data_IF_377916569542
#
_entry.id   IF_377916569542
#
_cell.length_a   1.000
_cell.length_b   1.000
_cell.length_c   1.000
_cell.angle_alpha   90.00
_cell.angle_beta   90.00
_cell.angle_gamma   90.00
#
_symmetry.space_group_name_H-M   'P 1'
#
loop_
_entity.id
_entity.type
_entity.pdbx_description
1 polymer ?
#
# COMPACT_ATOMS: atom_id res chain seq x y z
N UNK A 1 -18.63 11.98 -7.99
CA UNK A 1 -17.11 11.77 -8.16
C UNK A 1 -16.76 10.58 -8.10
N UNK A 2 -16.02 10.51 -9.36
CA UNK A 2 -14.82 9.57 -9.65
C UNK A 2 -13.58 9.44 -9.57
N UNK A 3 -12.30 8.89 -8.89
CA UNK A 3 -11.90 8.97 -8.29
C UNK A 3 -10.69 7.23 -8.48
N UNK A 4 -9.68 7.72 -9.04
CA UNK A 4 -8.34 7.03 -9.31
C UNK A 4 -7.31 7.21 -8.38
N UNK A 5 -7.25 6.12 -8.03
CA UNK A 5 -6.14 5.52 -6.44
C UNK A 5 -4.86 4.66 -7.78
N UNK A 6 -3.71 5.02 -7.97
CA UNK A 6 -2.93 4.31 -8.20
C UNK A 6 -1.57 4.13 -7.24
N UNK A 7 -0.98 3.40 -7.18
CA UNK A 7 0.37 3.18 -6.12
C UNK A 7 0.59 1.90 -5.78
N UNK A 8 1.81 1.97 -5.24
CA UNK A 8 2.07 0.45 -4.44
C UNK A 8 0.96 0.02 -3.14
N UNK A 9 0.88 -1.02 -3.46
CA UNK A 9 0.07 -1.46 -2.20
C UNK A 9 0.53 -2.77 -2.04
N UNK A 10 0.24 -2.82 -0.29
CA UNK A 10 0.90 -4.07 0.87
C UNK A 10 -0.28 -4.59 1.34
N UNK A 11 -0.24 -5.48 2.13
CA UNK A 11 -0.87 -5.74 3.48
C UNK A 11 -0.15 -5.61 4.19
N UNK A 12 -0.73 -4.65 5.32
CA UNK A 12 -0.30 -4.67 6.47
C UNK A 12 -0.66 -5.59 7.72
N UNK A 13 -0.06 -7.16 8.13
CA UNK A 13 -0.30 -7.78 9.14
C UNK A 13 0.04 -7.55 10.43
N UNK A 14 -0.53 -7.29 11.38
CA UNK A 14 -0.21 -7.63 12.58
C UNK A 14 -0.75 -8.72 13.47
N UNK A 15 0.76 -9.23 14.36
CA UNK A 15 0.64 -10.48 14.85
C UNK A 15 0.53 -10.03 15.96
N UNK A 16 -0.47 -9.73 16.99
CA UNK A 16 -0.83 -9.77 18.68
C UNK A 16 0.17 -11.07 19.88
N UNK A 17 0.33 -10.32 20.35
CA UNK A 17 1.17 -11.38 21.17
C UNK A 17 1.86 -11.07 22.56
N UNK A 18 1.89 -12.20 23.12
CA UNK A 18 2.91 -11.87 24.63
C UNK A 18 3.72 -12.28 25.01
N UNK A 19 4.93 -11.44 25.88
CA UNK A 19 6.17 -12.20 26.09
C UNK A 19 6.13 -11.99 27.35
N UNK A 20 6.64 -13.48 27.76
CA UNK A 20 6.69 -13.76 29.74
C UNK A 20 8.30 -13.62 29.40
N UNK A 21 9.18 -14.27 28.47
CA UNK A 21 10.40 -14.68 28.43
C UNK A 21 11.58 -14.22 27.48
N UNK A 22 12.06 -14.36 28.00
CA UNK A 22 13.96 -14.17 27.01
C UNK A 22 14.10 -15.48 26.62
N UNK A 23 14.73 -15.76 25.02
CA UNK A 23 14.96 -16.98 24.45
C UNK A 23 16.24 -17.38 25.15
N UNK A 24 16.30 -18.98 25.49
CA UNK A 24 17.55 -19.64 25.83
C UNK A 24 18.68 -19.22 24.80
N UNK A 25 18.16 -19.23 23.53
CA UNK A 25 19.47 -19.39 22.48
C UNK A 25 19.84 -18.16 22.19
N UNK A 26 19.50 -17.25 22.24
CA UNK A 26 19.85 -15.70 21.84
C UNK A 26 18.84 -14.72 22.83
N UNK A 27 20.03 -13.25 22.75
CA UNK A 27 19.19 -12.01 23.55
C UNK A 27 17.85 -11.72 23.22
N UNK A 28 16.71 -12.59 22.51
CA UNK A 28 15.64 -11.73 22.01
C UNK A 28 14.21 -12.27 22.45
N UNK A 29 12.92 -11.41 22.97
CA UNK A 29 11.85 -12.19 23.55
C UNK A 29 11.40 -13.24 22.34
N UNK A 30 10.75 -14.39 23.26
CA UNK A 30 9.39 -14.93 22.69
C UNK A 30 8.03 -14.65 22.90
N UNK A 31 7.84 -14.20 21.90
CA UNK A 31 6.22 -14.03 21.37
C UNK A 31 5.36 -15.19 21.07
N UNK A 32 4.86 -15.06 22.58
CA UNK A 32 2.97 -16.16 21.90
C UNK A 32 2.10 -15.40 21.50
N UNK A 33 1.62 -15.98 20.15
CA UNK A 33 0.90 -15.05 19.35
C UNK A 33 -0.75 -15.67 19.72
N UNK A 34 -1.43 -14.50 20.28
CA UNK A 34 -2.60 -14.45 20.36
C UNK A 34 -4.07 -14.41 19.26
N UNK A 35 -3.13 -13.25 19.05
CA UNK A 35 -4.40 -12.52 17.43
C UNK A 35 -3.44 -11.91 16.68
N UNK A 36 -4.06 -11.75 15.39
CA UNK A 36 -3.66 -11.82 14.33
C UNK A 36 -4.72 -10.93 13.28
N UNK A 37 -4.54 -9.91 13.03
CA UNK A 37 -4.93 -8.86 12.04
C UNK A 37 -4.54 -8.52 10.52
N UNK A 38 -5.42 -7.67 9.55
CA UNK A 38 -4.73 -7.37 8.58
C UNK A 38 -5.66 -6.18 7.77
N UNK A 39 -4.61 -5.63 7.32
CA UNK A 39 -5.31 -4.28 6.93
C UNK A 39 -4.84 -3.88 5.20
N UNK A 40 -5.58 -3.15 4.27
CA UNK A 40 -4.45 -2.80 3.16
C UNK A 40 -3.85 -1.19 3.96
N UNK A 41 -2.68 -1.51 2.94
CA UNK A 41 -1.75 -0.57 3.43
C UNK A 41 -1.53 0.26 2.03
N UNK A 42 -0.45 1.64 2.15
CA UNK A 42 -0.40 1.88 0.77
C UNK A 42 -1.54 2.59 0.37
N UNK A 43 -1.13 2.73 -1.26
CA UNK A 43 -1.98 2.90 -1.80
C UNK A 43 -3.56 2.60 -1.67
N UNK A 44 -4.00 0.81 -1.18
CA UNK A 44 -4.55 0.52 -1.07
C UNK A 44 -5.82 0.64 0.74
N UNK A 45 -4.81 1.53 1.45
CA UNK A 45 -5.12 2.42 2.53
C UNK A 45 -6.50 3.24 2.22
N UNK A 46 -5.40 4.23 1.20
CA UNK A 46 -5.92 5.24 0.54
C UNK A 46 -7.22 5.00 -0.47
N UNK A 47 -7.27 4.15 -1.25
CA UNK A 47 -8.70 3.60 -1.77
C UNK A 47 -9.90 3.23 -0.31
N UNK A 48 -9.18 2.19 0.40
CA UNK A 48 -10.15 2.01 1.88
C UNK A 48 -11.42 3.33 2.27
N UNK A 49 -9.63 4.50 2.18
CA UNK A 49 -10.38 5.25 3.11
C UNK A 49 -11.37 6.17 2.48
N UNK A 50 -11.22 6.33 0.70
CA UNK A 50 -12.15 6.86 0.06
C UNK A 50 -13.33 6.37 -0.11
N UNK A 51 -13.73 5.14 -0.08
CA UNK A 51 -14.61 3.99 -0.18
C UNK A 51 -14.96 4.15 1.68
N UNK A 52 -14.67 4.08 2.34
CA UNK A 52 -15.25 4.96 4.01
C UNK A 52 -15.99 5.67 3.40
N UNK A 53 -15.54 6.98 2.66
CA UNK A 53 -16.54 7.98 2.56
C UNK A 53 -17.15 8.14 1.43
N UNK A 54 -17.89 6.79 1.06
CA UNK A 54 -18.91 6.84 0.10
C UNK A 54 -18.34 7.46 -1.37
N UNK A 55 -17.06 7.71 -1.47
CA UNK A 55 -16.67 7.87 -2.55
C UNK A 55 -16.24 6.68 -3.97
N UNK A 56 -16.68 7.27 -5.01
CA UNK A 56 -16.43 6.26 -5.99
C UNK A 56 -15.56 6.07 -7.01
N UNK A 57 -14.56 5.13 -6.39
CA UNK A 57 -13.21 4.83 -5.92
C UNK A 57 -12.67 3.65 -6.57
N UNK A 58 -11.47 3.96 -7.82
CA UNK A 58 -10.92 2.23 -8.49
C UNK A 58 -9.60 2.46 -8.06
N UNK A 59 -9.30 1.18 -7.68
CA UNK A 59 -7.73 1.02 -7.45
C UNK A 59 -7.41 0.19 -8.79
N UNK A 60 -5.71 0.98 -8.89
CA UNK A 60 -4.75 0.23 -9.70
C UNK A 60 -3.36 0.14 -8.80
N UNK A 61 -3.08 -1.19 -8.81
CA UNK A 61 -2.27 -1.28 -7.63
C UNK A 61 -1.02 -2.58 -8.39
N UNK A 62 0.36 -2.96 -7.90
CA UNK A 62 1.08 -3.85 -8.18
C UNK A 62 -0.12 -5.40 -7.85
N UNK A 63 0.02 -6.33 -8.64
CA UNK A 63 -0.26 -7.71 -8.63
C UNK A 63 0.78 -8.62 -7.76
N UNK A 64 1.75 -8.47 -7.26
CA UNK A 64 2.29 -9.15 -6.37
C UNK A 64 2.31 -8.94 -4.75
N UNK A 65 2.06 -9.39 -4.38
CA UNK A 65 1.92 -9.91 -3.37
C UNK A 65 2.71 -9.17 -2.06
N UNK A 66 3.23 -7.78 -1.68
CA UNK A 66 4.01 -7.17 -0.52
C UNK A 66 3.26 -7.32 0.84
N UNK A 67 4.25 -7.90 1.72
CA UNK A 67 3.18 -7.63 3.02
C UNK A 67 4.40 -7.16 4.16
N UNK A 68 3.92 -6.60 4.62
CA UNK A 68 4.75 -5.82 6.02
C UNK A 68 4.21 -6.63 7.34
N UNK A 69 4.62 -7.61 7.75
CA UNK A 69 3.98 -7.80 8.89
C UNK A 69 5.02 -7.50 10.10
N UNK A 70 4.15 -7.30 11.44
CA UNK A 70 4.15 -6.31 13.02
C UNK A 70 4.09 -7.01 13.96
N UNK A 71 5.00 -7.36 14.70
CA UNK A 71 4.62 -8.62 15.67
C UNK A 71 5.06 -7.50 17.05
N UNK A 72 3.16 -7.30 17.60
CA UNK A 72 3.17 -6.33 18.70
C UNK A 72 3.13 -7.46 20.34
N UNK A 73 3.67 -6.66 20.74
CA UNK A 73 3.61 -7.32 22.37
C UNK A 73 2.36 -6.55 23.12
N UNK A 74 1.40 -7.55 23.40
CA UNK A 74 0.45 -6.84 23.92
C UNK A 74 0.21 -6.22 25.22
N UNK A 75 1.03 -6.51 25.70
CA UNK A 75 1.49 -5.85 27.44
C UNK A 75 1.69 -4.74 27.43
N UNK A 76 2.81 -4.60 26.31
CA UNK A 76 3.32 -2.75 26.40
C UNK A 76 2.83 -1.82 25.44
N UNK A 77 1.91 -2.50 24.29
CA UNK A 77 1.05 -2.11 23.15
C UNK A 77 2.76 -1.70 22.27
N UNK A 78 3.59 -2.44 22.24
CA UNK A 78 5.03 -1.77 21.57
C UNK A 78 5.16 -2.85 20.57
N UNK A 79 5.63 -2.70 19.20
CA UNK A 79 6.12 -3.62 18.18
C UNK A 79 7.73 -3.68 18.85
N UNK A 80 7.42 -5.07 18.35
CA UNK A 80 8.92 -5.93 19.07
C UNK A 80 10.17 -6.41 17.62
N UNK A 81 8.92 -6.30 16.28
CA UNK A 81 9.71 -7.07 15.41
C UNK A 81 9.12 -6.37 13.90
N UNK A 82 9.19 -6.31 12.96
CA UNK A 82 8.45 -6.19 11.78
C UNK A 82 9.33 -7.16 10.62
N UNK A 83 8.68 -7.70 9.81
CA UNK A 83 9.20 -8.50 8.95
C UNK A 83 8.57 -8.17 7.43
N UNK A 84 9.35 -8.07 6.58
CA UNK A 84 9.14 -7.11 5.46
C UNK A 84 9.32 -8.54 4.39
N UNK A 85 8.00 -8.47 3.49
CA UNK A 85 8.37 -10.02 2.37
C UNK A 85 7.56 -8.94 1.21
N UNK A 86 8.46 -9.71 0.32
CA UNK A 86 8.64 -9.53 -1.28
C UNK A 86 8.38 -7.80 -1.29
N UNK A 87 9.27 -7.07 -0.88
CA UNK A 87 9.01 -5.47 -0.53
C UNK A 87 9.52 -4.66 -1.95
N UNK A 88 9.39 -5.19 -3.28
CA UNK A 88 9.16 -4.62 -4.57
C UNK A 88 8.39 -5.45 -5.51
N UNK A 89 7.60 -4.76 -6.26
CA UNK A 89 6.82 -5.44 -7.35
C UNK A 89 7.26 -4.80 -8.90
N UNK A 90 6.42 -5.01 -9.56
CA UNK A 90 6.99 -5.39 -11.04
C UNK A 90 5.94 -4.08 -11.36
N UNK A 91 6.78 -3.02 -12.37
CA UNK A 91 6.35 -2.03 -13.12
C UNK A 91 4.83 -2.08 -13.81
N UNK A 92 4.15 -1.07 -13.92
CA UNK A 92 2.73 -1.23 -14.22
C UNK A 92 2.94 -1.50 -15.60
N UNK A 93 2.26 -1.96 -16.34
CA UNK A 93 1.89 -2.35 -17.86
C UNK A 93 1.79 -1.19 -18.43
N UNK A 94 2.58 -1.10 -19.80
CA UNK A 94 2.04 -0.17 -20.42
C UNK A 94 1.16 0.42 -21.23
N UNK A 95 0.47 -0.60 -21.63
CA UNK A 95 -1.31 -0.21 -22.33
C UNK A 95 -1.82 0.39 -21.27
N UNK A 96 -1.84 0.14 -20.05
CA UNK A 96 -2.98 0.61 -18.82
C UNK A 96 -2.15 2.21 -18.79
N UNK A 97 -0.86 2.19 -18.32
CA UNK A 97 -0.14 3.49 -18.17
C UNK A 97 -1.23 4.58 -19.35
N UNK A 98 -0.57 3.98 -20.56
CA UNK A 98 -1.25 5.14 -21.63
C UNK A 98 -3.04 5.90 -21.62
N UNK A 99 -3.80 4.33 -21.03
CA UNK A 99 -5.01 4.75 -20.62
C UNK A 99 -5.20 5.86 -19.67
N UNK A 100 -4.24 5.79 -18.81
CA UNK A 100 -4.30 6.59 -17.79
C UNK A 100 -3.76 8.36 -17.30
N UNK A 101 -3.06 8.24 -18.63
CA UNK A 101 -2.56 9.46 -18.90
C UNK A 101 -3.24 9.84 -19.75
N UNK A 102 -4.11 9.07 -20.40
CA UNK A 102 -5.60 9.61 -21.44
C UNK A 102 -6.67 9.77 -20.41
N UNK A 103 -6.57 9.63 -18.83
CA UNK A 103 -7.46 9.59 -18.29
C UNK A 103 -8.60 8.90 -18.56
N UNK A 104 -8.42 7.52 -18.99
CA UNK A 104 -9.49 6.63 -19.30
C UNK A 104 -8.74 5.43 -19.30
N UNK A 105 -9.37 4.98 -18.11
CA UNK A 105 -9.83 3.38 -17.82
C UNK A 105 -10.87 2.55 -17.54
N UNK A 106 -11.40 1.39 -18.08
CA UNK A 106 -12.59 0.84 -17.65
C UNK A 106 -13.46 1.48 -18.89
N UNK A 107 -13.28 2.01 -19.56
CA UNK A 107 -14.59 3.14 -20.31
C UNK A 107 -14.99 4.24 -19.30
N UNK A 108 -14.27 4.73 -18.43
CA UNK A 108 -14.89 5.81 -17.31
C UNK A 108 -13.69 7.08 -17.39
N UNK A 109 -14.24 8.23 -17.05
CA UNK A 109 -13.23 9.27 -16.74
C UNK A 109 -13.37 9.43 -15.56
N UNK A 110 -12.32 9.89 -14.83
CA UNK A 110 -11.95 10.01 -13.18
C UNK A 110 -11.99 11.93 -13.17
N UNK A 111 -12.48 12.38 -12.21
CA UNK A 111 -12.97 13.64 -11.66
C UNK A 111 -11.02 14.08 -11.13
N UNK A 112 -10.88 13.00 -10.43
CA UNK A 112 -9.39 13.57 -9.64
C UNK A 112 -8.99 11.62 -10.26
N UNK A 113 -6.87 12.04 -9.70
CA UNK A 113 -6.27 10.82 -9.24
C UNK A 113 -5.49 11.11 -8.62
N UNK A 114 -5.77 9.97 -7.36
CA UNK A 114 -4.62 10.45 -6.37
C UNK A 114 -3.50 8.99 -6.97
N UNK A 115 -1.77 9.71 -6.75
CA UNK A 115 -1.18 8.54 -6.73
C UNK A 115 -0.08 8.65 -5.17
N UNK A 116 -0.22 7.76 -4.85
CA UNK A 116 0.08 6.62 -3.64
C UNK A 116 1.38 6.06 -3.79
N UNK A 117 2.65 6.42 -3.99
CA UNK A 117 4.00 5.96 -4.52
C UNK A 117 4.96 5.77 -3.49
N UNK A 118 4.99 4.47 -2.71
CA UNK A 118 5.91 4.06 -1.72
C UNK A 118 7.43 3.62 -2.48
N UNK A 119 7.31 3.34 -3.55
CA UNK A 119 8.80 3.26 -4.20
C UNK A 119 9.28 1.89 -4.51
N UNK A 120 8.02 1.04 -4.69
CA UNK A 120 8.39 -0.44 -3.92
C UNK A 120 8.71 -1.39 -5.66
N UNK A 121 8.39 0.00 -7.13
CA UNK A 121 8.93 -0.16 -8.27
C UNK A 121 7.40 -0.22 -9.36
N UNK A 122 6.13 -0.12 -8.63
CA UNK A 122 4.74 -0.32 -9.72
C UNK A 122 5.36 1.31 -10.33
N UNK A 123 5.09 2.37 -10.02
CA UNK A 123 5.93 3.21 -10.59
C UNK A 123 6.94 4.12 -10.98
N UNK A 124 7.35 4.23 -12.07
CA UNK A 124 8.76 5.32 -12.40
C UNK A 124 7.99 6.63 -12.33
N UNK A 125 9.47 7.31 -12.02
CA UNK A 125 9.50 8.98 -11.95
C UNK A 125 8.90 9.38 -13.05
N UNK A 126 9.05 9.34 -14.36
CA UNK A 126 8.89 9.68 -15.80
C UNK A 126 7.00 9.55 -15.90
N UNK A 127 6.70 8.40 -15.49
CA UNK A 127 5.52 7.95 -15.58
C UNK A 127 3.88 8.75 -14.64
N UNK A 128 4.85 9.04 -13.24
CA UNK A 128 4.38 9.99 -12.27
C UNK A 128 4.19 12.00 -13.07
N UNK A 129 5.33 11.94 -13.74
CA UNK A 129 5.01 13.35 -14.20
C UNK A 129 4.57 13.37 -15.70
N UNK A 130 3.84 12.00 -16.48
CA UNK A 130 3.58 12.32 -17.47
C UNK A 130 1.99 12.26 -17.03
N UNK A 131 1.31 11.47 -15.94
CA UNK A 131 0.23 11.82 -15.63
C UNK A 131 -0.51 12.97 -14.94
N UNK A 132 0.77 13.61 -14.39
CA UNK A 132 0.68 14.82 -13.72
C UNK A 132 0.66 15.93 -14.84
N UNK A 133 1.19 16.20 -15.90
CA UNK A 133 1.47 16.90 -17.34
C UNK A 133 0.03 16.62 -17.96
N UNK A 134 -0.42 15.33 -17.91
CA UNK A 134 -1.73 15.05 -18.81
C UNK A 134 -3.13 14.94 -18.31
N UNK A 135 -3.16 15.08 -16.53
CA UNK A 135 -4.69 15.24 -16.11
C UNK A 135 -4.19 16.26 -15.12
N UNK A 136 -5.37 17.05 -15.21
CA UNK A 136 -5.52 18.63 -14.30
C UNK A 136 -5.55 18.70 -12.79
N UNK A 137 -6.39 17.36 -12.05
CA UNK A 137 -6.56 16.86 -10.78
C UNK A 137 -5.77 16.37 -10.34
N UNK A 138 -4.29 15.91 -10.20
CA UNK A 138 -3.63 14.79 -9.20
C UNK A 138 -3.32 15.44 -8.20
N UNK A 139 -3.24 14.33 -7.36
CA UNK A 139 -2.78 14.62 -5.64
C UNK A 139 -1.77 13.04 -5.69
N UNK A 140 -0.91 14.28 -5.65
CA UNK A 140 0.40 13.19 -5.10
C UNK A 140 1.31 13.11 -3.89
N UNK A 141 1.23 11.69 -3.47
CA UNK A 141 2.03 11.69 -2.39
C UNK A 141 2.78 10.54 -2.42
N UNK A 142 4.40 10.71 -2.75
CA UNK A 142 5.52 10.23 -3.15
C UNK A 142 6.99 10.16 -2.22
N UNK A 143 7.44 8.92 -2.38
CA UNK A 143 9.04 9.56 -1.96
C UNK A 143 10.20 9.26 -2.63
N UNK A 144 9.85 9.65 -3.81
CA UNK A 144 10.42 9.99 -4.68
C UNK A 144 11.12 11.15 -4.96
#
# INVERSE_FOLDING_TARGET
MNILVIGDSCDDVFVYGVIERMSPEAPVPVLQPTNKTSNGGMSKNVYNNLKALDVQTTLITNKEKIIKTRYVDEGYNQMVLRVDTNDKCRQIDEALRMNICNNQYQNKTYDAIVISDYCKGFLTKSYIESICKSNTNVFLDTKK
#
